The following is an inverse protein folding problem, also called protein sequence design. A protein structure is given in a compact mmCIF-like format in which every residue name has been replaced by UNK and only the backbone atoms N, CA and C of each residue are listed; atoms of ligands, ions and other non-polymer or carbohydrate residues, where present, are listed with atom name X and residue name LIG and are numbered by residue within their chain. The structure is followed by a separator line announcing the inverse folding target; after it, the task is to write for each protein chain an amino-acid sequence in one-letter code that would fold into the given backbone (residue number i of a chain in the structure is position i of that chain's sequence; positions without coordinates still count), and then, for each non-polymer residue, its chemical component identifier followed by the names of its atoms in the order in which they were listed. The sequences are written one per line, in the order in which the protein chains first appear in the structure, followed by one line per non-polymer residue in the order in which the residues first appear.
data_IF_187811760598
#
_entry.id   IF_187811760598
#
_cell.length_a   1.000
_cell.length_b   1.000
_cell.length_c   1.000
_cell.angle_alpha   90.00
_cell.angle_beta   90.00
_cell.angle_gamma   90.00
#
_symmetry.space_group_name_H-M   'P 1'
#
loop_
_entity.id
_entity.type
_entity.pdbx_description
1 polymer ?
#
# COMPACT_ATOMS: atom_id res chain seq x y z
N UNK A 1 -8.30 -7.89 -32.00
CA UNK A 1 -8.13 -8.34 -31.16
C UNK A 1 -7.06 -7.79 -30.39
N UNK A 2 -7.14 -7.20 -29.07
CA UNK A 2 -5.80 -6.41 -28.91
C UNK A 2 -5.16 -7.69 -27.76
N UNK A 3 -3.85 -8.07 -27.76
CA UNK A 3 -2.77 -8.67 -27.14
C UNK A 3 -3.45 -8.62 -25.78
N UNK A 4 -3.59 -9.40 -25.18
CA UNK A 4 -3.64 -9.46 -23.49
C UNK A 4 -2.26 -8.52 -22.98
N UNK A 5 -3.12 -7.80 -21.82
CA UNK A 5 -2.06 -7.04 -21.05
C UNK A 5 -1.16 -8.26 -20.06
N UNK A 6 0.40 -7.94 -20.44
CA UNK A 6 0.99 -8.75 -19.12
C UNK A 6 1.53 -8.00 -18.64
N UNK A 7 1.56 -7.85 -17.19
CA UNK A 7 2.12 -7.17 -16.24
C UNK A 7 3.18 -7.01 -16.38
N UNK A 8 4.30 -5.88 -15.86
CA UNK A 8 5.76 -5.86 -16.39
C UNK A 8 6.38 -7.13 -15.51
N UNK A 9 7.56 -7.57 -15.55
CA UNK A 9 8.33 -8.61 -15.65
C UNK A 9 8.41 -8.33 -14.21
N UNK A 10 9.22 -7.24 -13.82
CA UNK A 10 9.69 -6.82 -12.47
C UNK A 10 8.53 -5.86 -11.71
N UNK A 11 7.76 -6.55 -10.46
CA UNK A 11 7.01 -6.20 -9.97
C UNK A 11 7.24 -4.58 -9.58
N UNK A 12 6.07 -3.75 -9.46
CA UNK A 12 6.40 -2.00 -9.32
C UNK A 12 7.19 -2.39 -7.74
N UNK A 13 6.76 -2.70 -7.11
CA UNK A 13 7.59 -3.25 -5.60
C UNK A 13 8.93 -3.53 -5.27
N UNK A 14 9.11 -4.25 -6.34
CA UNK A 14 10.83 -4.70 -5.98
C UNK A 14 11.24 -3.23 -6.85
N UNK A 15 12.16 -2.95 -5.75
CA UNK A 15 13.08 -2.35 -5.84
C UNK A 15 12.53 -0.88 -6.82
N UNK A 16 11.74 -0.15 -5.51
CA UNK A 16 10.59 0.74 -6.26
C UNK A 16 11.54 2.02 -5.98
N UNK A 17 12.90 1.83 -5.62
CA UNK A 17 13.24 3.72 -6.12
C UNK A 17 14.27 3.28 -7.69
N UNK A 18 14.15 2.62 -7.49
CA UNK A 18 15.13 1.91 -9.29
C UNK A 18 17.00 2.42 -8.62
N UNK A 19 17.29 1.62 -7.85
CA UNK A 19 18.06 1.82 -7.30
C UNK A 19 18.98 2.96 -7.30
N UNK A 20 18.45 4.25 -7.13
CA UNK A 20 18.53 5.35 -6.15
C UNK A 20 18.56 5.70 -4.75
N UNK A 21 19.30 4.41 -4.12
CA UNK A 21 18.88 4.73 -2.70
C UNK A 21 20.49 5.57 -1.93
N UNK A 22 21.45 5.69 -3.35
CA UNK A 22 22.45 6.62 -3.10
C UNK A 22 22.04 8.10 -3.27
N UNK A 23 21.83 8.69 -2.66
CA UNK A 23 22.38 10.46 -2.16
C UNK A 23 23.76 10.37 -2.12
N UNK A 24 24.50 10.77 -3.83
CA UNK A 24 25.70 11.13 -3.96
C UNK A 24 25.99 11.93 -2.73
N UNK A 25 26.39 11.65 -1.97
CA UNK A 25 27.32 12.61 -0.78
C UNK A 25 28.49 12.96 -1.28
N UNK A 26 28.76 13.77 -2.57
CA UNK A 26 29.99 14.35 -2.11
C UNK A 26 30.24 14.59 -0.85
N UNK A 27 31.80 13.96 -0.72
CA UNK A 27 32.36 14.27 0.82
C UNK A 27 32.43 15.51 1.48
N UNK A 28 31.38 14.95 2.59
CA UNK A 28 30.85 16.47 3.21
C UNK A 28 29.81 15.18 4.33
N UNK A 29 30.60 15.56 5.48
CA UNK A 29 30.05 15.12 7.01
C UNK A 29 28.59 14.23 7.04
N UNK A 30 28.80 13.14 6.73
CA UNK A 30 27.40 11.94 6.44
C UNK A 30 26.61 12.06 7.68
N UNK A 31 25.66 12.76 8.17
CA UNK A 31 25.43 13.28 9.19
C UNK A 31 23.90 12.17 8.54
N UNK A 32 23.82 10.72 8.92
CA UNK A 32 22.84 10.13 9.09
C UNK A 32 21.09 10.81 9.08
N UNK A 33 19.78 10.68 8.24
CA UNK A 33 19.22 11.65 8.51
C UNK A 33 18.25 11.34 9.71
N UNK A 34 18.04 12.03 10.33
CA UNK A 34 17.28 11.69 11.74
C UNK A 34 15.80 11.14 11.20
N UNK A 35 15.63 10.36 12.65
CA UNK A 35 13.75 9.35 12.56
C UNK A 35 12.83 10.32 11.87
N UNK A 36 13.24 12.10 12.33
CA UNK A 36 11.94 12.67 12.24
C UNK A 36 12.03 13.01 10.98
N UNK A 37 13.29 13.41 10.05
CA UNK A 37 13.24 13.23 8.39
C UNK A 37 12.73 12.59 7.99
N UNK A 38 12.98 11.21 7.95
CA UNK A 38 12.80 10.26 7.45
C UNK A 38 11.16 9.61 8.02
N UNK A 39 10.60 9.92 8.85
CA UNK A 39 9.30 9.84 9.01
C UNK A 39 8.39 10.56 8.38
N UNK A 40 9.05 12.15 8.20
CA UNK A 40 8.14 13.20 7.58
C UNK A 40 7.85 12.79 5.78
N UNK A 41 9.16 12.82 5.64
CA UNK A 41 9.42 12.01 4.11
C UNK A 41 7.99 10.67 3.90
N UNK A 42 7.95 9.58 4.52
CA UNK A 42 6.97 8.62 4.59
C UNK A 42 5.59 9.10 4.67
N UNK A 43 5.57 10.12 5.91
CA UNK A 43 3.83 10.62 6.28
C UNK A 43 3.29 11.71 5.15
N UNK A 44 4.30 12.17 4.56
CA UNK A 44 3.95 13.52 3.52
C UNK A 44 3.53 12.45 2.02
N UNK A 45 4.16 11.66 1.72
CA UNK A 45 4.06 10.50 0.88
C UNK A 45 2.72 9.90 0.82
N UNK A 46 2.51 9.10 1.98
CA UNK A 46 1.23 8.15 2.44
C UNK A 46 0.05 9.47 2.34
N UNK A 47 0.20 10.56 2.97
CA UNK A 47 -0.77 11.29 2.76
C UNK A 47 -1.72 12.01 1.58
N UNK A 48 -0.48 12.09 0.53
CA UNK A 48 -0.32 12.00 -1.00
C UNK A 48 -1.58 11.25 -1.35
N UNK A 49 -0.95 9.82 -1.27
CA UNK A 49 -1.62 8.80 -1.88
C UNK A 49 -2.81 8.35 -1.45
N UNK A 50 -3.35 8.81 -0.06
CA UNK A 50 -4.60 8.13 0.83
C UNK A 50 -5.16 9.34 0.15
N UNK A 51 -5.31 10.77 0.38
CA UNK A 51 -5.68 11.77 -0.68
C UNK A 51 -6.03 11.51 -1.64
N UNK A 52 -5.53 10.78 -2.52
CA UNK A 52 -5.73 10.67 -3.98
C UNK A 52 -7.05 9.62 -4.13
N UNK A 53 -6.25 8.14 -2.88
CA UNK A 53 -7.40 6.52 -3.00
C UNK A 53 -8.76 7.33 -2.39
N UNK A 54 -8.70 8.45 -1.92
CA UNK A 54 -9.58 8.60 -0.77
C UNK A 54 -11.12 9.58 -1.87
N UNK A 55 -10.44 10.51 -2.46
CA UNK A 55 -10.96 11.38 -3.37
C UNK A 55 -11.54 10.36 -4.49
N UNK A 56 -11.59 9.34 -5.12
CA UNK A 56 -11.96 8.12 -5.98
C UNK A 56 -12.79 7.32 -5.46
N UNK A 57 -12.87 7.19 -4.23
CA UNK A 57 -13.56 5.65 -3.42
C UNK A 57 -15.10 6.23 -3.50
N UNK A 58 -15.80 7.42 -3.46
CA UNK A 58 -16.98 7.41 -3.70
C UNK A 58 -17.61 7.17 -5.31
N UNK A 59 -17.06 7.77 -6.09
CA UNK A 59 -17.28 7.60 -7.12
C UNK A 59 -17.23 6.21 -7.97
N UNK A 60 -16.00 5.41 -7.29
CA UNK A 60 -16.35 3.90 -7.36
C UNK A 60 -16.91 3.41 -7.29
N UNK A 61 -17.43 3.46 -5.77
CA UNK A 61 -18.48 2.56 -5.37
C UNK A 61 -19.80 2.86 -5.82
N UNK A 62 -19.99 4.39 -5.93
CA UNK A 62 -21.16 4.44 -6.72
C UNK A 62 -21.48 3.88 -7.93
N UNK A 63 -20.20 3.54 -8.74
CA UNK A 63 -20.54 3.32 -10.07
C UNK A 63 -20.12 1.67 -10.23
N UNK A 64 -19.93 1.24 -9.45
CA UNK A 64 -19.39 -0.39 -9.26
C UNK A 64 -21.03 -1.15 -8.74
N UNK A 65 -21.40 -0.52 -7.85
CA UNK A 65 -22.40 -1.36 -6.76
C UNK A 65 -23.63 -0.32 -6.58
N UNK A 66 -23.75 0.74 -7.20
CA UNK A 66 -25.22 1.50 -7.34
C UNK A 66 -25.17 2.03 -5.81
N UNK A 67 -24.02 2.21 -4.94
CA UNK A 67 -24.83 2.26 -3.49
C UNK A 67 -23.96 3.30 -3.10
N UNK A 68 -23.96 4.20 -2.02
CA UNK A 68 -23.34 5.02 -1.26
C UNK A 68 -22.06 4.50 -0.55
N UNK A 69 -20.94 5.07 -0.32
CA UNK A 69 -19.53 4.63 0.37
C UNK A 69 -19.95 3.73 1.54
N UNK A 70 -20.69 4.85 2.79
CA UNK A 70 -20.48 4.61 3.86
C UNK A 70 -21.45 3.36 3.57
N UNK A 71 -22.71 3.13 3.19
CA UNK A 71 -23.82 1.97 3.50
C UNK A 71 -22.87 0.73 2.74
N UNK A 72 -21.70 1.31 1.86
CA UNK A 72 -20.89 -0.17 1.17
C UNK A 72 -19.95 -0.32 2.01
N UNK A 73 -19.15 0.34 2.53
CA UNK A 73 -18.05 0.00 3.58
C UNK A 73 -18.89 -0.59 4.77
N UNK A 74 -19.80 -0.24 5.22
CA UNK A 74 -20.45 -1.02 6.83
C UNK A 74 -20.92 -2.36 6.21
N UNK A 75 -21.36 -2.55 4.92
CA UNK A 75 -21.92 -3.90 4.81
C UNK A 75 -20.91 -5.01 4.55
N UNK A 76 -19.10 -4.73 4.36
CA UNK A 76 -18.37 -5.56 4.08
C UNK A 76 -17.12 -5.07 5.35
N UNK A 77 -17.14 -4.00 6.21
CA UNK A 77 -15.82 -4.06 6.77
C UNK A 77 -15.58 -4.78 7.35
N UNK A 78 -16.35 -6.39 7.72
CA UNK A 78 -15.78 -7.31 8.60
C UNK A 78 -15.24 -8.08 7.50
N UNK A 79 -15.48 -8.10 6.15
CA UNK A 79 -14.58 -9.14 5.70
C UNK A 79 -13.14 -8.59 4.98
N UNK A 80 -12.25 -9.73 4.93
CA UNK A 80 -11.35 -9.75 4.96
C UNK A 80 -10.46 -10.98 4.00
N UNK A 81 -9.73 -10.49 2.85
CA UNK A 81 -8.92 -11.97 2.87
C UNK A 81 -7.61 -11.72 3.44
N UNK A 82 -7.34 -13.41 4.23
CA UNK A 82 -6.23 -13.67 4.73
C UNK A 82 -4.63 -13.37 4.55
N UNK A 83 -4.40 -13.31 3.13
CA UNK A 83 -3.25 -13.12 2.70
C UNK A 83 -3.21 -11.35 2.27
N UNK A 84 -4.20 -10.23 2.75
CA UNK A 84 -3.58 -9.19 3.34
C UNK A 84 -2.85 -8.48 4.57
N UNK A 85 -2.50 -7.54 4.26
CA UNK A 85 -1.98 -7.21 6.06
C UNK A 85 -2.46 -7.66 7.22
N UNK A 86 -2.31 -8.05 7.76
CA UNK A 86 -3.18 -8.18 9.21
C UNK A 86 -3.05 -7.11 10.08
N UNK A 87 -3.95 -5.99 9.77
CA UNK A 87 -3.98 -4.39 10.74
C UNK A 87 -4.64 -4.75 11.66
N UNK A 88 -4.77 -3.59 12.72
CA UNK A 88 -5.34 -4.17 14.35
C UNK A 88 -6.67 -3.24 14.20
N UNK A 89 -6.79 -2.24 13.01
CA UNK A 89 -8.02 -1.48 12.55
C UNK A 89 -8.53 -1.61 11.13
N UNK A 90 -9.84 -0.95 11.10
CA UNK A 90 -10.56 -0.88 10.17
C UNK A 90 -10.73 0.43 9.16
N UNK A 91 -10.27 0.43 8.12
CA UNK A 91 -10.18 1.92 7.71
C UNK A 91 -11.64 2.99 8.41
N UNK A 92 -10.94 4.24 8.72
CA UNK A 92 -11.26 5.31 9.03
C UNK A 92 -11.10 5.28 10.90
N UNK A 93 -11.12 4.15 11.67
CA UNK A 93 -10.85 3.85 12.67
C UNK A 93 -9.21 4.26 13.49
N UNK A 94 -9.40 4.41 14.68
CA UNK A 94 -7.63 4.59 15.12
C UNK A 94 -6.79 3.92 15.48
N UNK A 95 -5.85 3.60 15.32
CA UNK A 95 -5.15 2.59 15.83
C UNK A 95 -4.68 2.24 17.04
N UNK A 96 -5.26 1.19 17.90
CA UNK A 96 -5.49 1.26 19.22
C UNK A 96 -3.95 1.27 20.03
N UNK A 97 -4.26 1.99 21.30
CA UNK A 97 -2.96 3.19 21.87
C UNK A 97 -2.48 1.21 22.64
N UNK A 98 -2.98 0.12 22.91
CA UNK A 98 -2.63 -0.68 23.06
C UNK A 98 -1.31 -1.48 22.16
N UNK A 99 -1.71 -1.10 20.80
CA UNK A 99 -1.04 -1.54 20.09
C UNK A 99 -0.22 -0.45 19.75
N UNK A 100 0.18 0.33 19.67
CA UNK A 100 1.14 1.58 19.32
C UNK A 100 2.08 1.21 20.89
N UNK A 101 1.84 0.86 21.82
CA UNK A 101 2.49 0.92 23.15
C UNK A 101 3.31 -0.31 22.70
N UNK A 102 2.90 -1.17 22.36
CA UNK A 102 3.45 -2.73 21.75
C UNK A 102 4.55 -2.05 21.03
N UNK A 103 4.36 -1.58 19.88
CA UNK A 103 5.20 -1.24 18.97
C UNK A 103 6.68 -0.38 19.30
N UNK A 104 5.99 0.11 20.51
CA UNK A 104 7.30 1.04 21.46
C UNK A 104 8.52 -0.01 21.63
N UNK A 105 8.11 -0.88 22.27
CA UNK A 105 8.61 -2.02 22.67
C UNK A 105 9.73 -2.79 21.39
N UNK A 106 9.10 -2.70 20.04
CA UNK A 106 9.44 -3.43 19.37
C UNK A 106 10.74 -2.60 18.61
N UNK A 107 10.43 -1.44 18.71
CA UNK A 107 11.56 -0.31 18.18
C UNK A 107 10.78 0.17 16.76
N UNK A 108 11.40 1.28 15.89
CA UNK A 108 11.03 1.76 14.73
C UNK A 108 11.30 0.78 13.41
N UNK A 109 12.57 0.19 13.54
CA UNK A 109 13.19 -0.86 12.44
C UNK A 109 12.32 -1.30 12.15
N UNK A 110 12.12 -2.35 13.20
CA UNK A 110 11.25 -3.33 13.16
C UNK A 110 9.68 -2.82 12.35
N UNK A 111 9.29 -1.87 12.75
CA UNK A 111 7.73 -1.06 12.20
C UNK A 111 8.53 -0.69 10.73
N UNK A 112 9.35 0.03 10.32
CA UNK A 112 10.02 -0.10 8.46
C UNK A 112 9.95 -1.38 8.03
N UNK A 113 10.21 -2.08 8.58
CA UNK A 113 10.41 -3.84 7.63
C UNK A 113 8.38 -4.06 7.51
N UNK A 114 8.53 -4.13 8.54
CA UNK A 114 6.81 -4.60 8.71
C UNK A 114 5.81 -3.77 7.89
N UNK A 115 6.37 -2.78 7.76
CA UNK A 115 5.20 -1.46 6.95
C UNK A 115 5.60 -1.64 5.91
N UNK A 116 7.20 -1.99 5.37
CA UNK A 116 7.51 -2.26 3.56
C UNK A 116 6.52 -3.38 3.16
N UNK A 117 6.77 -4.72 4.07
CA UNK A 117 6.05 -5.76 3.28
C UNK A 117 4.19 -5.48 3.74
N UNK A 118 3.60 -4.84 4.30
CA UNK A 118 2.39 -4.27 4.37
C UNK A 118 2.36 -3.95 2.68
N UNK A 119 2.77 -2.23 2.51
CA UNK A 119 2.55 -1.70 1.46
C UNK A 119 3.00 -2.52 0.32
N UNK A 120 3.84 -3.53 0.00
CA UNK A 120 4.32 -4.22 -1.35
C UNK A 120 3.03 -5.48 -1.41
N UNK A 121 2.20 -6.37 -0.33
CA UNK A 121 1.36 -7.07 -0.18
C UNK A 121 0.47 -6.45 -0.91
N UNK A 122 -0.35 -5.31 -0.63
CA UNK A 122 -1.26 -4.31 -1.04
C UNK A 122 -0.69 -4.33 -2.32
N UNK A 123 0.02 -3.72 -2.81
CA UNK A 123 0.43 -3.67 -4.20
C UNK A 123 0.68 -4.63 -5.35
N UNK A 124 0.56 -6.09 -4.69
CA UNK A 124 0.33 -6.94 -5.20
C UNK A 124 -1.69 -6.98 -5.55
N UNK A 125 -2.24 -6.86 -4.74
CA UNK A 125 -3.89 -6.54 -4.98
C UNK A 125 -4.01 -5.43 -5.81
N UNK A 126 -3.46 -4.27 -5.76
CA UNK A 126 -3.64 -2.94 -6.76
C UNK A 126 -3.06 -3.82 -8.04
N UNK A 127 -2.12 -3.94 -8.46
CA UNK A 127 -1.74 -4.70 -9.75
C UNK A 127 -2.50 -5.70 -10.23
N UNK A 128 -3.17 -6.71 -9.24
CA UNK A 128 -4.19 -7.43 -10.10
C UNK A 128 -5.43 -6.62 -10.32
N UNK A 129 -6.28 -5.65 -9.54
CA UNK A 129 -7.23 -4.78 -10.01
C UNK A 129 -7.09 -4.20 -10.98
N UNK A 130 -5.68 -3.36 -11.39
CA UNK A 130 -5.74 -2.80 -12.91
C UNK A 130 -5.31 -3.88 -14.16
N UNK A 131 -4.70 -4.87 -13.86
CA UNK A 131 -4.55 -6.27 -14.99
C UNK A 131 -5.64 -6.64 -15.04
N UNK A 132 -6.91 -6.66 -14.09
CA UNK A 132 -8.34 -6.93 -14.69
C UNK A 132 -9.39 -5.65 -15.46
N UNK A 133 -8.88 -4.90 -14.86
CA UNK A 133 -9.80 -3.78 -15.39
C UNK A 133 -9.21 -3.20 -17.18
N UNK A 134 -7.35 -3.73 -17.50
CA UNK A 134 -6.88 -3.08 -18.79
C UNK A 134 -8.05 -4.35 -19.55
N UNK A 135 -7.51 -5.64 -19.03
CA UNK A 135 -8.31 -7.29 -19.48
C UNK A 135 -9.64 -7.01 -19.89
N UNK A 136 -10.23 -6.60 -19.43
CA UNK A 136 -11.98 -5.97 -19.31
C UNK A 136 -12.42 -4.88 -19.97
N UNK A 137 -11.74 -4.21 -20.40
CA UNK A 137 -11.99 -2.60 -20.56
C UNK A 137 -12.80 -1.98 -19.68
N UNK A 138 -12.61 -2.44 -18.62
CA UNK A 138 -13.03 -1.39 -17.42
C UNK A 138 -12.53 -0.10 -17.18
N UNK A 139 -13.88 0.66 -16.58
CA UNK A 139 -13.47 2.22 -15.90
C UNK A 139 -12.64 2.27 -14.84
N UNK A 140 -11.80 3.30 -14.52
CA UNK A 140 -11.22 3.46 -13.14
C UNK A 140 -9.58 2.99 -13.54
N UNK A 141 -9.15 2.04 -14.86
CA UNK A 141 -7.67 1.58 -14.95
C UNK A 141 -6.90 2.67 -15.06
N UNK A 142 -6.70 4.29 -15.46
CA UNK A 142 -5.94 5.07 -15.21
C UNK A 142 -6.16 4.95 -13.81
N UNK A 143 -6.75 5.20 -12.81
CA UNK A 143 -6.77 5.56 -11.46
C UNK A 143 -5.99 4.76 -10.83
N UNK A 144 -5.98 3.56 -11.38
CA UNK A 144 -6.00 2.32 -10.43
C UNK A 144 -4.14 2.43 -10.86
N UNK A 145 -3.80 2.47 -11.93
CA UNK A 145 -2.64 2.48 -12.50
C UNK A 145 -1.58 3.82 -11.90
N UNK A 146 -2.35 4.73 -11.34
CA UNK A 146 -1.69 6.10 -10.64
C UNK A 146 -1.94 5.87 -9.02
N UNK A 147 -2.89 4.77 -8.46
CA UNK A 147 -2.54 4.46 -7.23
C UNK A 147 -1.58 3.53 -6.97
N UNK A 148 -1.08 2.60 -8.26
CA UNK A 148 0.16 2.44 -7.99
C UNK A 148 1.06 3.00 -7.60
N UNK A 149 1.47 3.86 -8.55
CA UNK A 149 2.84 4.72 -8.99
C UNK A 149 2.58 5.46 -7.52
N UNK A 150 1.76 6.10 -6.89
CA UNK A 150 1.56 6.52 -5.82
C UNK A 150 2.09 5.68 -4.71
N UNK A 151 1.66 4.37 -4.24
CA UNK A 151 1.76 3.66 -3.64
C UNK A 151 3.98 3.10 -3.71
N UNK A 152 4.05 3.25 -5.32
CA UNK A 152 5.31 2.86 -5.16
C UNK A 152 6.89 3.68 -4.90
N UNK A 153 5.86 5.72 -5.03
CA UNK A 153 6.28 6.33 -3.70
C UNK A 153 6.32 5.95 -2.70
N UNK A 154 5.40 5.86 -1.94
CA UNK A 154 5.84 5.48 -0.41
C UNK A 154 6.06 4.55 0.10
N UNK A 155 6.36 3.51 -0.82
CA UNK A 155 7.47 1.72 -1.03
C UNK A 155 8.71 2.45 -0.71
N UNK A 156 9.17 3.88 -2.35
CA UNK A 156 10.31 4.34 -2.02
C UNK A 156 10.83 5.25 -0.63
N UNK A 157 9.88 6.09 -0.18
CA UNK A 157 10.25 6.40 1.26
C UNK A 157 10.75 5.53 2.25
N UNK A 158 9.48 4.67 2.43
CA UNK A 158 9.78 3.82 3.51
C UNK A 158 11.32 3.21 3.07
N UNK A 159 11.71 2.39 1.99
CA UNK A 159 13.39 1.83 1.73
C UNK A 159 14.29 2.64 1.85
N UNK A 160 14.11 4.02 1.71
CA UNK A 160 15.17 4.88 1.86
C UNK A 160 15.45 4.72 3.67
N UNK A 161 14.17 4.99 4.38
CA UNK A 161 14.21 4.71 5.78
C UNK A 161 15.09 3.58 6.52
N UNK A 162 14.77 2.19 5.54
CA UNK A 162 15.36 1.14 6.43
C UNK A 162 17.11 1.17 5.46
N UNK A 163 16.87 1.69 4.45
CA UNK A 163 18.56 1.92 3.86
C UNK A 163 19.50 2.57 4.67
N UNK A 164 18.90 3.92 5.44
CA UNK A 164 19.64 4.60 6.15
C UNK A 164 19.56 3.99 7.71
N UNK A 165 18.83 3.59 8.41
CA UNK A 165 18.52 2.92 9.60
C UNK A 165 19.53 1.67 9.39
N UNK A 166 19.31 0.87 8.97
CA UNK A 166 19.97 -0.55 8.81
C UNK A 166 20.30 -1.02 6.83
N UNK A 167 21.29 -0.52 7.15
CA UNK A 167 22.49 -0.50 5.22
C UNK A 167 22.36 -2.08 4.98
N UNK A 168 22.61 -2.70 6.02
CA UNK A 168 22.81 -4.07 5.72
C UNK A 168 22.00 -5.07 5.75
N UNK A 169 20.87 -4.52 6.28
CA UNK A 169 19.38 -5.56 6.00
C UNK A 169 19.40 -5.62 4.41
N UNK A 170 18.97 -7.23 4.10
CA UNK A 170 18.74 -7.53 2.91
C UNK A 170 16.95 -7.74 3.09
N UNK A 171 16.44 -6.81 2.13
CA UNK A 171 14.00 -7.66 2.97
C UNK A 171 14.50 -8.33 1.37
N UNK A 172 13.99 -9.45 1.63
CA UNK A 172 12.65 -10.07 1.08
C UNK A 172 11.57 -9.54 0.64
N UNK A 173 11.23 -9.27 -0.82
CA UNK A 173 10.45 -8.99 -1.34
C UNK A 173 9.54 -9.59 -1.38
N UNK A 174 7.87 -9.53 -1.65
CA UNK A 174 6.80 -9.77 -1.29
C UNK A 174 7.02 -10.60 -2.86
N UNK A 175 6.42 -11.63 -2.83
CA UNK A 175 6.13 -12.32 -4.05
C UNK A 175 4.77 -12.45 -4.71
N UNK A 176 4.23 -12.19 -5.98
CA UNK A 176 2.87 -12.12 -6.59
C UNK A 176 1.91 -13.64 -5.89
N UNK A 177 3.22 -14.75 -5.17
CA UNK A 177 2.33 -15.99 -4.93
C UNK A 177 1.34 -15.67 -3.70
N UNK A 178 1.85 -14.61 -2.68
CA UNK A 178 0.82 -14.35 -1.76
C UNK A 178 -1.13 -13.86 -1.85
N UNK A 179 -1.70 -13.57 -3.32
CA UNK A 179 -2.48 -13.68 -3.78
C UNK A 179 -2.50 -14.94 -4.51
N UNK A 180 -3.51 -15.89 -3.96
CA UNK A 180 -3.86 -16.75 -4.45
C UNK A 180 -4.23 -17.08 -5.93
N UNK A 181 -3.79 -17.85 -6.74
CA UNK A 181 -4.11 -18.07 -8.14
C UNK A 181 -5.67 -18.14 -8.88
N UNK A 182 -6.42 -18.69 -7.77
CA UNK A 182 -7.92 -18.62 -7.77
C UNK A 182 -8.75 -17.50 -7.68
N UNK A 183 -8.09 -16.41 -6.90
CA UNK A 183 -8.42 -15.24 -6.91
C UNK A 183 -7.56 -14.00 -7.92
N UNK A 184 -6.67 -14.84 -8.24
CA UNK A 184 -6.31 -13.96 -9.73
C UNK A 184 -6.72 -14.23 -10.96
N UNK A 185 -7.46 -15.43 -11.05
CA UNK A 185 -8.18 -16.15 -12.50
C UNK A 185 -9.32 -15.00 -12.47
N UNK A 186 -8.98 -14.24 -13.67
CA UNK A 186 -10.20 -13.40 -14.19
C UNK A 186 -11.61 -14.13 -14.34
N UNK A 187 -12.74 -14.32 -13.28
CA UNK A 187 -13.64 -14.53 -13.24
C UNK A 187 -14.32 -14.21 -14.15
N UNK A 188 -15.36 -14.79 -14.96
CA UNK A 188 -16.23 -13.66 -15.88
C UNK A 188 -17.13 -13.06 -15.21
N UNK A 189 -17.37 -13.49 -13.92
CA UNK A 189 -18.70 -12.58 -12.96
C UNK A 189 -17.84 -11.22 -12.70
N UNK A 190 -18.35 -10.55 -13.06
CA UNK A 190 -17.82 -9.25 -12.71
C UNK A 190 -18.05 -8.38 -11.14
N UNK A 191 -19.23 -9.03 -10.45
CA UNK A 191 -19.78 -9.12 -9.16
C UNK A 191 -18.54 -9.69 -8.54
N UNK A 192 -18.46 -10.62 -8.79
CA UNK A 192 -17.37 -11.30 -7.59
C UNK A 192 -16.36 -10.68 -7.93
N UNK A 193 -15.37 -9.95 -9.03
CA UNK A 193 -14.53 -9.23 -8.94
C UNK A 193 -14.66 -7.61 -8.35
N UNK A 194 -15.28 -7.25 -8.44
CA UNK A 194 -15.70 -6.11 -7.91
C UNK A 194 -15.69 -6.30 -6.33
N UNK A 195 -16.72 -6.86 -5.65
CA UNK A 195 -16.20 -6.96 -4.04
C UNK A 195 -14.82 -7.39 -3.80
N UNK A 196 -14.14 -8.53 -4.34
CA UNK A 196 -12.61 -8.78 -4.39
C UNK A 196 -11.70 -6.95 -4.53
N UNK A 197 -11.96 -6.46 -5.76
CA UNK A 197 -11.24 -5.32 -5.88
C UNK A 197 -11.65 -4.43 -5.20
N UNK A 198 -13.02 -4.29 -4.19
CA UNK A 198 -13.42 -3.01 -2.81
C UNK A 198 -12.86 -3.63 -2.01
N UNK A 199 -12.21 -4.90 -1.22
CA UNK A 199 -11.82 -5.54 -0.48
C UNK A 199 -10.49 -5.20 -0.24
N UNK A 200 -9.41 -5.43 -1.53
CA UNK A 200 -7.95 -4.66 -1.71
C UNK A 200 -8.17 -3.41 -1.74
N UNK A 201 -8.71 -2.59 -2.29
CA UNK A 201 -8.66 -1.51 -2.41
C UNK A 201 -8.93 -0.63 -1.06
N UNK A 202 -9.89 -1.01 -0.38
CA UNK A 202 -10.28 -0.46 1.22
C UNK A 202 -9.20 -0.59 2.30
N UNK A 203 -8.33 -1.82 1.83
CA UNK A 203 -7.13 -2.26 2.69
C UNK A 203 -5.89 -1.76 2.26
N UNK A 204 -5.84 -1.12 1.25
CA UNK A 204 -4.85 -0.48 0.66
C UNK A 204 -5.01 1.24 1.45
N UNK A 205 -6.18 1.57 1.53
CA UNK A 205 -6.56 3.10 1.96
C UNK A 205 -6.49 2.54 3.52
N UNK A 206 -6.57 1.74 4.22
CA UNK A 206 -6.35 1.44 5.87
C UNK A 206 -4.92 1.49 5.82
N UNK A 207 -4.23 0.72 4.85
CA UNK A 207 -2.66 0.31 4.88
C UNK A 207 -2.30 1.93 5.54
N UNK A 208 -2.60 3.26 4.37
CA UNK A 208 -2.14 3.79 4.42
C UNK A 208 -2.18 5.00 5.55
N UNK A 209 -3.81 5.18 6.13
CA UNK A 209 -3.80 5.32 7.64
C UNK A 209 -2.82 4.92 8.17
N UNK A 210 -2.91 3.54 8.33
CA UNK A 210 -1.86 2.83 9.35
C UNK A 210 -0.78 3.25 9.77
N UNK A 211 0.03 3.44 8.53
CA UNK A 211 1.30 3.99 8.19
C UNK A 211 1.43 5.33 8.94
N UNK A 212 0.50 6.26 8.14
CA UNK A 212 0.06 7.58 8.54
C UNK A 212 0.72 7.72 10.33
N UNK A 213 -0.67 7.19 10.83
CA UNK A 213 -0.34 6.93 12.14
C UNK A 213 0.68 6.40 13.09
N UNK A 214 0.97 5.48 12.94
CA UNK A 214 2.13 4.85 13.52
C UNK A 214 3.64 5.35 13.51
N UNK A 215 3.78 5.77 12.30
CA UNK A 215 5.01 7.44 11.72
C UNK A 215 4.70 8.66 12.76
N UNK A 216 3.57 9.00 13.12
CA UNK A 216 2.80 9.85 13.68
C UNK A 216 3.29 9.36 15.06
N UNK A 217 2.97 8.41 15.31
CA UNK A 217 3.42 8.13 17.23
C UNK A 217 5.03 7.94 17.32
N UNK A 218 5.65 7.33 16.39
CA UNK A 218 7.03 7.49 16.18
C UNK A 218 7.58 8.76 16.28
N UNK A 219 7.52 9.89 15.23
CA UNK A 219 7.54 11.10 15.79
C UNK A 219 7.68 11.61 17.13
N UNK A 220 6.85 11.51 17.70
CA UNK A 220 5.94 12.06 19.60
C UNK A 220 6.71 11.37 20.55
N UNK A 221 7.44 10.03 20.50
CA UNK A 221 7.54 9.24 21.78
C UNK A 221 9.64 9.55 21.60
#
# INVERSE_FOLDING_TARGET
MSAPYKPPEKPIWVDPCGGHTSVSVEQGDSSQASDQTLLEGIIITAKNALSYASSLSHQYVKNKFNSDLNSHHDTWKHERYHWLPNIPKGLGEKTPDHHLSALAEKRLDWYLVESYRYLQTVAVGLEQIHQDMVRFNEEFSPEFLNMQYKLKQVLCEVHIAISEKMPELKIDDVDRSVMSPDLRKANSDSSFRWIRDWLIYREFMNCLEYVIEVCEFFKSV
#
